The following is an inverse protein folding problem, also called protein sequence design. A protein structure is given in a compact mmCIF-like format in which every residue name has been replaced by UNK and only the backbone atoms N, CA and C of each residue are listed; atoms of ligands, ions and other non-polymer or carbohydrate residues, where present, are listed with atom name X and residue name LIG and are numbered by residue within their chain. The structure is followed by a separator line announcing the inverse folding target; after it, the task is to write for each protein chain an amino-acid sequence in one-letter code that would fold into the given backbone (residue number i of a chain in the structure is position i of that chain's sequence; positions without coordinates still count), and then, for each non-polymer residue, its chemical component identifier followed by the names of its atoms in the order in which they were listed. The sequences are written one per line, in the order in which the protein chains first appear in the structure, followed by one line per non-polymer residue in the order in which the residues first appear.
data_IF_904706619610
#
_entry.id   IF_904706619610
#
_cell.length_a   1.000
_cell.length_b   1.000
_cell.length_c   1.000
_cell.angle_alpha   90.00
_cell.angle_beta   90.00
_cell.angle_gamma   90.00
#
_symmetry.space_group_name_H-M   'P 1'
#
loop_
_entity.id
_entity.type
_entity.pdbx_description
1 polymer ?
#
# COMPACT_ATOMS: atom_id res chain seq x y z
N UNK A 1 -21.23 -26.83 2.80
CA UNK A 1 -20.04 -26.19 2.16
C UNK A 1 -18.91 -27.44 2.78
N UNK A 2 -18.08 -27.37 1.25
CA UNK A 2 -16.79 -28.48 1.45
C UNK A 2 -15.51 -27.81 2.52
N UNK A 3 -14.99 -28.31 2.89
CA UNK A 3 -13.45 -27.70 3.95
C UNK A 3 -13.13 -26.99 2.67
N UNK A 4 -12.68 -26.95 1.62
CA UNK A 4 -12.08 -25.99 0.82
C UNK A 4 -12.67 -24.97 0.23
N UNK A 5 -14.08 -25.12 0.27
CA UNK A 5 -14.65 -23.60 0.35
C UNK A 5 -14.73 -22.77 1.25
N UNK A 6 -14.68 -23.46 2.46
CA UNK A 6 -14.30 -22.60 3.83
C UNK A 6 -13.30 -22.17 3.83
N UNK A 7 -11.94 -22.35 3.48
CA UNK A 7 -10.92 -22.07 3.57
C UNK A 7 -10.14 -21.03 2.38
N UNK A 8 -10.97 -21.18 1.11
CA UNK A 8 -10.91 -20.03 0.53
C UNK A 8 -11.89 -18.97 0.29
N UNK A 9 -12.91 -18.94 1.36
CA UNK A 9 -13.59 -17.84 2.04
C UNK A 9 -13.13 -17.15 2.97
N UNK A 10 -12.59 -17.69 3.72
CA UNK A 10 -11.49 -17.29 4.83
C UNK A 10 -10.34 -16.51 4.29
N UNK A 11 -9.85 -16.68 3.48
CA UNK A 11 -8.43 -16.09 2.66
C UNK A 11 -9.28 -14.88 2.32
N UNK A 12 -10.27 -15.26 1.74
CA UNK A 12 -10.98 -13.87 0.78
C UNK A 12 -11.21 -12.97 2.18
N UNK A 13 -12.09 -13.33 3.28
CA UNK A 13 -12.11 -12.03 4.34
C UNK A 13 -10.94 -11.92 4.46
N UNK A 14 -9.53 -12.58 4.78
CA UNK A 14 -8.59 -12.20 5.31
C UNK A 14 -7.69 -11.43 4.36
N UNK A 15 -7.83 -11.25 3.21
CA UNK A 15 -7.42 -10.70 1.82
C UNK A 15 -7.61 -9.44 2.05
N UNK A 16 -9.64 -9.06 2.06
CA UNK A 16 -10.01 -8.03 2.27
C UNK A 16 -10.01 -6.96 3.78
N UNK A 17 -9.54 -7.54 4.95
CA UNK A 17 -9.45 -7.26 6.23
C UNK A 17 -8.18 -6.64 5.80
N UNK A 18 -6.72 -7.23 5.72
CA UNK A 18 -5.39 -6.67 4.78
C UNK A 18 -5.26 -5.41 3.92
N UNK A 19 -6.12 -5.55 3.15
CA UNK A 19 -6.16 -4.64 2.17
C UNK A 19 -6.42 -3.22 2.77
N UNK A 20 -7.90 -3.37 3.73
CA UNK A 20 -8.69 -2.49 4.40
C UNK A 20 -7.54 -2.03 5.23
N UNK A 21 -6.61 -3.00 6.70
CA UNK A 21 -5.87 -2.22 7.30
C UNK A 21 -4.72 -1.58 6.42
N UNK A 22 -4.37 -2.08 5.53
CA UNK A 22 -2.95 -1.11 4.75
C UNK A 22 -3.31 0.08 4.02
N UNK A 23 -4.73 0.41 3.39
CA UNK A 23 -5.03 1.32 2.87
C UNK A 23 -5.34 2.61 3.65
N UNK A 24 -5.84 2.25 5.07
CA UNK A 24 -5.72 2.90 6.27
C UNK A 24 -4.25 3.30 6.71
N UNK A 25 -3.15 2.65 6.80
CA UNK A 25 -2.02 2.97 6.90
C UNK A 25 -1.49 3.80 5.94
N UNK A 26 -1.82 3.54 4.72
CA UNK A 26 -1.33 4.67 3.06
C UNK A 26 -2.01 5.64 3.13
N UNK A 27 -2.94 6.12 3.89
CA UNK A 27 -3.92 7.17 3.80
C UNK A 27 -3.42 8.42 5.27
N UNK A 28 -2.66 7.54 6.22
CA UNK A 28 -1.83 7.93 7.31
C UNK A 28 -0.48 8.88 6.91
N UNK A 29 0.05 7.63 6.30
CA UNK A 29 1.40 7.79 4.96
C UNK A 29 1.56 9.63 4.17
N UNK A 30 -0.02 9.33 3.18
CA UNK A 30 0.02 10.26 2.39
C UNK A 30 -0.33 11.96 3.19
N UNK A 31 -0.73 11.57 4.36
CA UNK A 31 -1.38 12.73 5.28
C UNK A 31 0.31 13.05 5.94
N UNK A 32 0.81 12.83 6.56
CA UNK A 32 2.35 13.03 6.64
C UNK A 32 3.23 13.40 5.74
N UNK A 33 3.18 12.92 4.40
CA UNK A 33 3.63 13.03 3.48
C UNK A 33 3.30 15.05 3.33
N UNK A 34 1.92 15.07 3.00
CA UNK A 34 1.29 16.37 2.94
C UNK A 34 1.81 17.68 3.48
N UNK A 35 2.12 17.03 4.89
CA UNK A 35 2.51 18.09 6.29
C UNK A 35 3.67 18.36 5.79
N UNK A 36 4.50 16.85 5.32
CA UNK A 36 6.18 17.38 5.27
C UNK A 36 6.05 17.87 4.11
N UNK A 37 5.24 18.34 2.89
CA UNK A 37 5.63 19.27 2.24
C UNK A 37 5.03 20.55 1.93
N UNK A 38 3.72 20.64 3.07
CA UNK A 38 3.74 22.20 3.22
C UNK A 38 4.51 22.05 4.07
N UNK A 39 5.61 22.31 5.26
CA UNK A 39 6.66 22.54 5.79
C UNK A 39 7.89 23.22 5.15
N UNK A 40 8.46 22.12 4.17
CA UNK A 40 9.15 22.64 2.85
C UNK A 40 9.04 23.49 2.61
N UNK A 41 7.42 23.65 1.86
CA UNK A 41 7.31 24.89 1.16
C UNK A 41 7.36 25.93 1.86
N UNK A 42 7.46 26.09 3.40
CA UNK A 42 6.93 27.05 4.22
C UNK A 42 8.40 27.89 4.52
N UNK A 43 9.33 26.78 4.77
CA UNK A 43 10.70 26.69 4.98
C UNK A 43 11.46 27.03 4.07
N UNK A 44 11.39 26.80 2.78
CA UNK A 44 11.80 27.47 0.98
C UNK A 44 11.32 28.88 0.73
N UNK A 45 9.97 29.05 1.44
CA UNK A 45 9.44 30.53 1.46
C UNK A 45 10.23 31.37 2.16
N UNK A 46 10.44 31.15 3.25
CA UNK A 46 11.23 32.43 4.26
C UNK A 46 12.55 32.40 4.15
N UNK A 47 13.38 30.75 3.29
CA UNK A 47 14.87 31.04 3.37
C UNK A 47 14.73 31.83 1.55
N UNK A 48 14.00 32.17 1.12
CA UNK A 48 13.74 32.79 -0.59
C UNK A 48 13.60 34.41 0.12
N UNK A 49 12.45 34.62 1.21
CA UNK A 49 12.31 35.90 1.36
C UNK A 49 13.40 36.50 2.44
N UNK A 50 14.29 36.05 3.22
CA UNK A 50 15.06 35.90 3.94
C UNK A 50 16.58 36.24 2.70
N UNK A 51 16.77 35.99 1.72
CA UNK A 51 17.90 36.55 1.05
C UNK A 51 17.73 37.27 0.17
N UNK A 52 16.26 37.63 -0.28
CA UNK A 52 15.50 39.15 -1.17
C UNK A 52 15.82 40.15 -0.49
N UNK A 53 15.46 40.15 1.23
CA UNK A 53 15.59 41.15 2.22
C UNK A 53 16.92 41.27 2.67
N UNK A 54 17.97 40.75 2.64
CA UNK A 54 19.21 40.83 2.78
C UNK A 54 19.63 41.55 1.80
N UNK A 55 19.41 41.51 0.57
CA UNK A 55 19.56 42.18 -0.44
C UNK A 55 19.81 43.62 -1.03
N UNK A 56 17.96 44.14 -0.43
CA UNK A 56 17.75 45.09 -0.68
C UNK A 56 17.61 45.67 0.52
N UNK A 57 18.47 45.42 1.75
CA UNK A 57 18.49 47.05 3.30
C UNK A 57 19.59 47.44 2.93
N UNK A 58 19.45 48.72 3.64
CA UNK A 58 20.30 50.12 3.57
C UNK A 58 20.68 50.32 4.75
N UNK A 59 21.87 50.63 5.03
CA UNK A 59 22.29 51.52 6.59
C UNK A 59 20.99 51.92 7.77
N UNK A 60 20.70 52.66 7.51
CA UNK A 60 19.16 52.70 8.73
C UNK A 60 18.46 51.96 8.88
N UNK A 61 18.24 50.59 8.39
CA UNK A 61 17.05 49.63 8.45
C UNK A 61 17.68 48.42 9.18
N UNK A 62 19.30 48.25 9.46
CA UNK A 62 20.13 47.25 9.84
C UNK A 62 19.80 46.31 11.03
N UNK A 63 19.37 47.49 12.33
CA UNK A 63 19.23 47.18 13.03
C UNK A 63 17.56 46.07 13.58
N UNK A 64 16.57 46.89 12.45
CA UNK A 64 15.54 46.12 12.32
C UNK A 64 15.90 44.59 11.35
N UNK A 65 16.76 44.76 10.68
CA UNK A 65 17.13 43.82 10.01
C UNK A 65 17.61 42.24 10.68
N UNK A 66 18.23 42.91 11.58
CA UNK A 66 19.28 41.77 12.29
C UNK A 66 18.55 41.41 13.34
N UNK A 67 17.50 41.85 13.89
CA UNK A 67 15.90 41.06 14.45
C UNK A 67 14.79 39.98 14.08
N UNK A 68 15.09 41.35 12.60
CA UNK A 68 13.62 39.73 11.47
C UNK A 68 14.41 38.57 11.34
N UNK A 69 16.29 38.81 11.26
CA UNK A 69 17.15 37.62 10.37
C UNK A 69 16.74 36.97 11.45
N UNK A 70 17.27 36.81 12.35
CA UNK A 70 17.23 36.14 13.89
C UNK A 70 15.48 35.62 14.14
N UNK A 71 14.89 36.16 13.60
CA UNK A 71 13.26 35.17 13.83
C UNK A 71 12.65 34.95 12.61
N UNK A 72 13.35 34.93 11.71
CA UNK A 72 13.21 34.04 10.10
C UNK A 72 13.97 32.41 10.15
N UNK A 73 14.82 32.81 10.59
CA UNK A 73 16.05 31.38 11.10
C UNK A 73 15.50 30.72 12.38
N UNK A 74 15.19 31.35 13.47
CA UNK A 74 14.17 30.48 13.99
C UNK A 74 13.02 29.74 13.78
N UNK A 75 11.98 30.26 12.87
CA UNK A 75 11.53 29.96 11.99
C UNK A 75 11.71 28.54 11.06
N UNK A 76 12.89 28.70 10.22
CA UNK A 76 13.19 27.87 9.36
C UNK A 76 13.76 26.64 10.01
N UNK A 77 14.26 26.44 11.10
CA UNK A 77 14.70 25.49 12.41
C UNK A 77 13.72 25.14 12.71
N UNK A 78 12.74 25.63 13.60
CA UNK A 78 11.41 24.99 13.46
C UNK A 78 10.86 23.96 12.70
N UNK A 79 10.51 24.62 11.21
CA UNK A 79 10.00 23.74 10.51
C UNK A 79 11.30 22.58 10.18
N UNK A 80 12.36 22.84 9.85
CA UNK A 80 13.12 21.77 9.80
C UNK A 80 13.09 20.73 11.19
N UNK A 81 13.30 21.32 12.28
CA UNK A 81 12.66 20.00 13.44
C UNK A 81 11.22 19.44 13.32
N UNK A 82 10.43 19.84 12.31
CA UNK A 82 8.81 19.15 12.51
C UNK A 82 8.87 18.42 10.98
N UNK A 83 9.82 18.96 10.13
CA UNK A 83 10.16 18.23 9.12
C UNK A 83 10.75 16.91 9.45
N UNK A 84 11.85 16.60 10.11
CA UNK A 84 12.48 15.49 10.84
C UNK A 84 12.09 15.01 11.98
N UNK A 85 10.68 15.27 12.54
CA UNK A 85 9.74 14.33 13.42
C UNK A 85 8.86 13.79 12.66
N UNK A 86 8.57 14.45 11.46
CA UNK A 86 7.04 13.67 10.42
C UNK A 86 7.78 13.12 9.72
N UNK A 87 9.27 12.99 9.15
CA UNK A 87 9.97 11.65 8.01
C UNK A 87 10.19 10.40 8.98
N UNK A 88 10.87 10.73 10.53
CA UNK A 88 10.67 9.39 11.40
C UNK A 88 9.49 8.94 11.33
N UNK A 89 8.34 9.19 11.87
CA UNK A 89 7.37 8.69 11.81
C UNK A 89 6.99 8.17 10.07
N UNK A 90 7.02 8.88 9.26
CA UNK A 90 6.71 8.44 8.18
C UNK A 90 7.59 7.41 7.49
N UNK A 91 8.73 7.22 7.99
CA UNK A 91 9.25 6.15 7.73
C UNK A 91 8.68 4.91 8.42
N UNK A 92 8.88 4.72 9.84
CA UNK A 92 7.59 4.35 10.24
C UNK A 92 6.58 3.54 9.79
N UNK A 93 6.16 4.21 9.20
CA UNK A 93 4.59 3.49 8.24
C UNK A 93 4.88 3.13 7.57
N UNK A 94 6.15 3.57 6.60
CA UNK A 94 6.20 3.01 5.37
C UNK A 94 6.95 1.49 5.40
N UNK A 95 7.37 1.42 6.26
CA UNK A 95 7.97 0.15 6.60
C UNK A 95 6.66 -0.92 7.10
N UNK A 96 5.99 -0.73 7.67
CA UNK A 96 4.47 -1.34 8.23
C UNK A 96 3.56 -1.86 7.17
N UNK A 97 3.76 -0.18 6.17
CA UNK A 97 2.90 -0.43 5.05
C UNK A 97 3.53 -1.49 4.12
N UNK A 98 4.59 -1.67 3.94
CA UNK A 98 5.87 -2.51 3.63
C UNK A 98 5.70 -4.15 3.54
N UNK A 99 5.66 -4.22 5.22
CA UNK A 99 5.54 -5.36 5.97
C UNK A 99 3.87 -6.04 5.65
N UNK A 100 2.44 -4.85 5.74
CA UNK A 100 1.21 -5.69 5.61
C UNK A 100 1.07 -5.80 4.32
N UNK A 101 1.85 -5.29 3.09
CA UNK A 101 2.02 -5.49 1.46
C UNK A 101 2.53 -6.76 1.59
N UNK A 102 3.32 -7.68 2.20
CA UNK A 102 4.15 -8.82 1.71
C UNK A 102 2.91 -10.11 2.44
N UNK A 103 2.18 -9.64 3.79
CA UNK A 103 1.95 -10.55 4.14
C UNK A 103 0.39 -11.00 3.18
N UNK A 104 -0.24 -9.61 2.91
CA UNK A 104 -1.29 -9.97 1.68
C UNK A 104 -0.87 -10.49 0.63
N UNK A 105 0.51 -10.18 -0.06
CA UNK A 105 1.08 -11.12 -1.24
C UNK A 105 0.81 -12.57 -0.53
N UNK A 106 1.17 -12.93 0.35
CA UNK A 106 1.28 -14.67 0.81
C UNK A 106 0.08 -15.11 0.83
N UNK A 107 -1.09 -14.36 1.45
CA UNK A 107 -2.52 -14.66 1.87
C UNK A 107 -3.22 -15.03 0.14
N UNK A 108 -3.04 -13.52 -0.93
CA UNK A 108 -3.33 -13.89 -2.47
C UNK A 108 -2.88 -15.12 -2.96
N UNK A 109 -1.59 -15.60 -2.70
CA UNK A 109 -0.91 -16.55 -3.62
C UNK A 109 -1.42 -18.14 -3.02
N UNK A 110 -1.74 -18.07 -1.70
CA UNK A 110 -2.05 -19.11 -0.68
C UNK A 110 -3.70 -19.21 -1.38
N UNK A 111 -4.23 -18.54 -1.37
CA UNK A 111 -5.94 -18.08 -2.31
C UNK A 111 -5.82 -18.71 -3.61
N UNK A 112 -5.23 -18.42 -4.23
CA UNK A 112 -4.87 -18.49 -5.67
C UNK A 112 -4.29 -20.14 -6.04
N UNK A 113 -3.35 -20.76 -5.03
CA UNK A 113 -3.71 -21.50 -5.25
C UNK A 113 -4.21 -23.01 -4.59
N UNK A 114 -5.28 -22.35 -3.71
CA UNK A 114 -6.49 -23.00 -3.36
C UNK A 114 -7.40 -23.41 -4.49
N UNK A 115 -7.55 -22.05 -5.07
CA UNK A 115 -8.99 -21.92 -5.98
C UNK A 115 -8.13 -22.77 -7.34
N UNK A 116 -7.07 -22.63 -7.76
CA UNK A 116 -6.07 -23.79 -8.53
C UNK A 116 -6.38 -25.32 -8.58
N UNK A 117 -6.08 -25.59 -7.22
CA UNK A 117 -6.44 -27.15 -6.69
C UNK A 117 -7.83 -27.15 -7.18
N UNK A 118 -8.69 -26.91 -6.36
CA UNK A 118 -10.16 -26.94 -6.50
C UNK A 118 -10.52 -27.01 -8.10
N UNK A 119 -10.42 -25.95 -8.91
CA UNK A 119 -10.46 -26.36 -10.47
C UNK A 119 -9.84 -27.39 -10.95
N UNK A 120 -9.03 -27.77 -10.56
CA UNK A 120 -8.26 -29.22 -11.58
C UNK A 120 -9.02 -30.51 -10.74
N UNK A 121 -9.35 -30.27 -9.16
CA UNK A 121 -10.19 -31.44 -8.70
C UNK A 121 -11.68 -31.54 -9.57
N UNK A 122 -11.60 -30.37 -9.62
CA UNK A 122 -13.24 -30.56 -10.47
C UNK A 122 -13.27 -31.01 -11.80
N UNK A 123 -12.20 -30.38 -12.57
CA UNK A 123 -11.98 -30.85 -14.25
C UNK A 123 -11.44 -32.27 -13.89
N UNK A 124 -11.01 -33.08 -13.11
CA UNK A 124 -10.92 -34.32 -12.47
C UNK A 124 -12.27 -35.04 -12.45
N UNK A 125 -12.85 -34.68 -11.85
CA UNK A 125 -14.09 -35.22 -11.76
C UNK A 125 -14.62 -35.31 -13.15
N UNK A 126 -14.96 -34.45 -13.39
CA UNK A 126 -15.67 -34.09 -15.16
C UNK A 126 -15.40 -34.95 -15.87
N UNK A 127 -14.07 -35.43 -16.47
CA UNK A 127 -13.23 -35.69 -16.79
C UNK A 127 -13.84 -37.60 -16.69
N UNK A 128 -13.45 -38.21 -15.75
CA UNK A 128 -14.04 -39.53 -14.62
C UNK A 128 -15.67 -39.93 -15.07
N UNK A 129 -16.28 -38.99 -14.93
CA UNK A 129 -17.93 -38.40 -15.03
C UNK A 129 -17.87 -39.14 -16.89
N UNK A 130 -17.05 -38.31 -17.50
CA UNK A 130 -17.31 -38.25 -18.89
C UNK A 130 -16.63 -39.60 -19.53
N UNK A 131 -15.86 -40.28 -19.08
CA UNK A 131 -14.67 -41.24 -19.49
C UNK A 131 -16.14 -42.57 -18.99
N UNK A 132 -16.82 -42.33 -17.71
CA UNK A 132 -17.95 -43.69 -17.54
C UNK A 132 -18.98 -43.93 -18.19
N UNK A 133 -19.58 -42.00 -18.54
CA UNK A 133 -20.90 -42.15 -19.71
C UNK A 133 -20.66 -42.46 -21.13
N UNK A 134 -18.84 -42.82 -21.12
CA UNK A 134 -18.13 -42.77 -22.92
C UNK A 134 -18.50 -44.78 -22.92
N UNK A 135 -18.05 -45.40 -21.52
CA UNK A 135 -17.60 -46.67 -21.50
C UNK A 135 -19.27 -47.01 -21.25
N UNK A 136 -20.07 -46.40 -20.86
CA UNK A 136 -21.74 -47.29 -20.68
C UNK A 136 -22.16 -47.20 -21.91
N UNK A 137 -22.11 -46.18 -22.88
CA UNK A 137 -22.79 -45.75 -23.92
C UNK A 137 -21.91 -46.86 -25.14
N UNK A 138 -20.47 -47.14 -24.85
CA UNK A 138 -19.90 -48.20 -25.77
C UNK A 138 -20.39 -49.45 -25.42
N UNK A 139 -20.73 -50.09 -24.01
CA UNK A 139 -21.08 -51.17 -23.81
C UNK A 139 -22.60 -51.60 -24.45
N UNK A 140 -23.61 -50.62 -24.84
CA UNK A 140 -24.46 -50.59 -25.13
C UNK A 140 -25.38 -50.56 -26.27
N UNK A 141 -23.97 -50.37 -27.22
CA UNK A 141 -23.71 -50.29 -28.80
C UNK A 141 -23.74 -51.71 -29.15
N UNK A 142 -25.32 -52.42 -29.75
CA UNK A 142 -25.01 -53.76 -29.80
C UNK A 142 -24.51 -54.38 -31.32
N UNK A 143 -23.71 -53.14 -32.25
CA UNK A 143 -23.31 -53.11 -33.56
C UNK A 143 -21.75 -53.99 -33.85
N UNK A 144 -21.01 -54.62 -32.33
CA UNK A 144 -19.75 -54.82 -32.28
C UNK A 144 -19.36 -55.91 -32.04
N UNK A 145 -20.14 -57.28 -32.28
CA UNK A 145 -19.83 -58.90 -31.72
C UNK A 145 -20.38 -59.49 -32.93
N UNK A 146 -19.97 -59.27 -34.16
CA UNK A 146 -20.07 -59.70 -35.51
C UNK A 146 -18.87 -59.42 -36.21
#
# INVERSE_FOLDING_TARGET
MTPENRRIAALDVLERLRRHEMEEEARELGQLRGRIAQHEQTRDGLERDLRDETRDSTLESARYVADYVRAVRAQIVTHAQAIAALEAKAEGLEDRVRARFRDMRTIGTLSARARSRRAAEHARREAEEMAEIGLQRWQRDPRRTT
#
